data_IF_593679060144
#
_entry.id   IF_593679060144
#
_cell.length_a   1.000
_cell.length_b   1.000
_cell.length_c   1.000
_cell.angle_alpha   90.00
_cell.angle_beta   90.00
_cell.angle_gamma   90.00
#
_symmetry.space_group_name_H-M   'P 1'
#
loop_
_entity.id
_entity.type
_entity.pdbx_description
1 polymer ?
#
# COMPACT_ATOMS: atom_id res chain seq x y z
N UNK A 1 -25.57 -1.50 -4.78
CA UNK A 1 -25.86 -0.32 -5.60
C UNK A 1 -25.35 0.81 -4.50
N UNK A 2 -24.66 1.85 -4.84
CA UNK A 2 -24.20 3.10 -4.29
C UNK A 2 -25.08 3.81 -3.32
N UNK A 3 -24.76 4.34 -2.23
CA UNK A 3 -25.96 5.39 -1.72
C UNK A 3 -25.96 6.39 -2.79
N UNK A 4 -27.10 6.68 -2.84
CA UNK A 4 -27.49 8.18 -3.89
C UNK A 4 -26.96 9.16 -3.13
N UNK A 5 -25.94 10.08 -4.04
CA UNK A 5 -25.19 11.17 -3.93
C UNK A 5 -23.98 11.04 -3.45
N UNK A 6 -23.25 9.54 -3.85
CA UNK A 6 -22.41 9.13 -4.44
C UNK A 6 -21.58 9.90 -5.33
N UNK A 7 -20.14 10.50 -5.41
CA UNK A 7 -19.78 11.10 -6.29
C UNK A 7 -18.45 9.80 -7.00
N UNK A 8 -18.27 9.34 -8.25
CA UNK A 8 -17.15 8.62 -8.29
C UNK A 8 -16.42 8.60 -9.55
N UNK A 9 -15.23 8.58 -9.28
CA UNK A 9 -14.27 9.53 -10.04
C UNK A 9 -13.87 7.77 -11.03
N UNK A 10 -14.00 7.65 -12.07
CA UNK A 10 -12.76 6.58 -12.56
C UNK A 10 -11.66 7.52 -13.29
N UNK A 11 -10.34 6.72 -12.41
CA UNK A 11 -9.31 7.26 -13.02
C UNK A 11 -8.52 6.55 -13.90
N UNK A 12 -8.74 5.44 -13.85
CA UNK A 12 -8.41 4.27 -15.32
C UNK A 12 -9.38 3.14 -14.88
N UNK A 13 -9.82 3.02 -16.55
CA UNK A 13 -11.19 1.98 -16.89
C UNK A 13 -10.96 0.45 -15.79
N UNK A 14 -9.62 -0.61 -16.52
CA UNK A 14 -9.13 -0.99 -16.38
C UNK A 14 -9.67 -2.26 -17.11
N UNK A 15 -9.47 -3.60 -16.86
CA UNK A 15 -9.98 -4.53 -17.39
C UNK A 15 -11.89 -5.31 -16.58
N UNK A 16 -12.80 -4.16 -16.64
CA UNK A 16 -13.81 -4.97 -16.17
C UNK A 16 -14.36 -5.97 -16.94
N UNK A 17 -14.23 -6.86 -17.86
CA UNK A 17 -15.11 -8.25 -18.37
C UNK A 17 -14.04 -9.29 -17.95
N UNK A 18 -13.20 -9.41 -17.12
CA UNK A 18 -13.27 -10.50 -16.13
C UNK A 18 -13.86 -10.70 -15.09
N UNK A 19 -14.27 -11.78 -14.19
CA UNK A 19 -15.34 -12.02 -13.16
C UNK A 19 -14.23 -11.29 -12.20
N UNK A 20 -13.41 -11.32 -11.84
CA UNK A 20 -12.28 -10.59 -10.63
C UNK A 20 -11.69 -9.20 -11.31
N UNK A 21 -11.74 -8.16 -11.63
CA UNK A 21 -11.19 -7.21 -12.14
C UNK A 21 -10.10 -6.89 -11.00
N UNK A 22 -8.60 -6.39 -11.18
CA UNK A 22 -7.86 -6.16 -10.23
C UNK A 22 -8.68 -4.61 -10.02
N UNK A 23 -8.71 -4.83 -8.93
CA UNK A 23 -9.09 -3.06 -8.25
C UNK A 23 -8.78 -2.42 -7.21
N UNK A 24 -8.47 -1.17 -7.60
CA UNK A 24 -7.64 -0.22 -6.49
C UNK A 24 -9.12 1.13 -6.24
N UNK A 25 -9.18 1.03 -4.85
CA UNK A 25 -10.13 2.04 -4.64
C UNK A 25 -9.80 2.64 -3.72
N UNK A 26 -10.34 4.05 -3.90
CA UNK A 26 -10.43 5.21 -3.09
C UNK A 26 -11.12 5.63 -2.70
N UNK A 27 -10.99 6.04 -1.30
CA UNK A 27 -12.34 6.28 -0.15
C UNK A 27 -11.61 7.55 0.38
N UNK A 28 -13.15 8.18 0.64
CA UNK A 28 -13.23 9.09 2.01
C UNK A 28 -13.54 8.09 3.08
N UNK A 29 -12.76 8.81 4.38
CA UNK A 29 -13.30 8.02 5.86
C UNK A 29 -14.16 9.20 6.23
N UNK A 30 -15.20 9.49 6.52
CA UNK A 30 -16.50 9.57 6.69
C UNK A 30 -16.32 10.19 8.49
N UNK A 31 -15.68 9.33 9.16
CA UNK A 31 -15.42 9.49 10.76
C UNK A 31 -14.28 9.01 11.24
N UNK A 32 -13.37 9.27 12.25
CA UNK A 32 -12.21 9.32 12.88
C UNK A 32 -12.55 9.01 14.04
N UNK A 33 -11.54 7.56 14.25
CA UNK A 33 -11.63 7.02 15.72
C UNK A 33 -10.18 7.73 16.86
N UNK A 34 -10.36 8.58 17.74
CA UNK A 34 -9.26 9.40 18.03
C UNK A 34 -9.32 9.12 19.69
N UNK A 35 -8.47 8.45 20.48
CA UNK A 35 -7.49 7.64 19.53
C UNK A 35 -7.80 5.95 18.64
N UNK A 36 -7.17 5.67 18.39
CA UNK A 36 -7.23 3.96 18.44
C UNK A 36 -8.29 2.96 19.43
N UNK A 37 -9.21 2.38 19.39
CA UNK A 37 -9.91 1.67 20.54
C UNK A 37 -10.75 2.68 21.56
N UNK A 38 -10.51 3.69 21.46
CA UNK A 38 -11.13 4.96 22.16
C UNK A 38 -12.66 4.70 22.02
N UNK A 39 -13.15 4.43 20.62
CA UNK A 39 -14.46 4.34 20.55
C UNK A 39 -15.08 5.62 20.92
N UNK A 40 -14.43 6.76 20.77
CA UNK A 40 -14.79 8.15 20.33
C UNK A 40 -14.36 8.44 19.28
N UNK A 41 -15.88 8.67 18.40
CA UNK A 41 -15.81 8.98 16.61
C UNK A 41 -15.86 9.89 16.88
N UNK A 42 -15.22 11.23 16.21
CA UNK A 42 -15.59 12.35 15.21
C UNK A 42 -16.16 12.50 13.71
N UNK A 43 -16.64 13.38 13.10
CA UNK A 43 -16.26 13.48 11.86
C UNK A 43 -15.00 13.86 11.18
N UNK A 44 -14.68 13.03 9.98
CA UNK A 44 -14.00 13.07 8.94
C UNK A 44 -14.17 13.44 7.52
N UNK A 45 -13.86 13.83 6.70
CA UNK A 45 -14.69 13.85 5.50
C UNK A 45 -15.69 13.50 5.05
N UNK A 46 -16.78 13.92 5.97
CA UNK A 46 -18.20 13.61 5.53
C UNK A 46 -18.95 13.06 4.10
N UNK A 47 -17.69 13.81 3.31
CA UNK A 47 -18.39 13.83 2.05
C UNK A 47 -19.76 14.76 1.44
N UNK A 48 -20.59 15.18 2.62
CA UNK A 48 -21.60 15.99 2.13
C UNK A 48 -21.57 17.49 1.80
N UNK A 49 -20.19 17.86 1.63
CA UNK A 49 -19.79 18.90 1.75
C UNK A 49 -18.48 18.92 0.71
N UNK A 50 -18.83 20.19 -0.44
CA UNK A 50 -17.85 20.11 -1.73
C UNK A 50 -16.76 20.41 -1.32
N UNK A 51 -16.35 20.67 -0.08
CA UNK A 51 -14.83 20.71 0.53
C UNK A 51 -14.42 19.50 0.26
N UNK A 52 -14.86 18.54 1.31
CA UNK A 52 -14.72 17.10 1.47
C UNK A 52 -14.58 16.39 -0.11
N UNK A 53 -15.52 16.76 -1.07
CA UNK A 53 -15.24 15.70 -2.22
C UNK A 53 -14.32 16.14 -3.35
N UNK A 54 -13.81 18.22 -3.09
CA UNK A 54 -12.63 18.46 -3.64
C UNK A 54 -11.17 17.72 -3.04
N UNK A 55 -11.51 17.77 -1.25
CA UNK A 55 -10.43 17.02 -1.24
C UNK A 55 -9.94 16.13 -1.34
N UNK A 56 -11.10 14.78 -1.55
CA UNK A 56 -11.06 13.38 -1.60
C UNK A 56 -10.19 13.01 -3.29
N UNK A 57 -11.24 14.31 -4.63
CA UNK A 57 -10.36 14.39 -5.60
C UNK A 57 -8.77 14.23 -5.85
N UNK A 58 -8.50 15.59 -5.08
CA UNK A 58 -7.02 15.58 -5.30
C UNK A 58 -6.02 14.97 -4.54
N UNK A 59 -6.81 13.99 -3.05
CA UNK A 59 -5.56 13.08 -2.90
C UNK A 59 -5.74 12.22 -4.01
N UNK A 60 -7.18 11.64 -4.08
CA UNK A 60 -7.19 10.32 -5.61
C UNK A 60 -5.81 10.56 -6.71
N UNK A 61 -5.95 11.53 -7.14
CA UNK A 61 -5.40 12.29 -8.33
C UNK A 61 -4.26 11.74 -7.90
N UNK A 62 -3.52 12.67 -6.82
CA UNK A 62 -2.08 12.61 -6.43
C UNK A 62 -1.91 10.97 -6.57
N UNK A 63 -2.43 10.13 -5.58
CA UNK A 63 -2.40 8.81 -5.36
C UNK A 63 -2.31 8.02 -6.99
N UNK A 64 -3.03 8.29 -7.94
CA UNK A 64 -3.25 7.63 -8.56
C UNK A 64 -1.69 7.83 -9.73
N UNK A 65 -1.35 9.15 -9.87
CA UNK A 65 -0.58 10.00 -10.49
C UNK A 65 1.28 8.79 -9.69
N UNK A 66 1.06 9.25 -8.42
CA UNK A 66 2.07 8.68 -8.02
C UNK A 66 2.38 6.65 -8.10
N UNK A 67 1.10 5.94 -7.96
CA UNK A 67 1.05 4.76 -8.25
C UNK A 67 1.40 4.50 -9.57
N UNK A 68 0.91 5.37 -10.57
CA UNK A 68 1.46 4.59 -12.10
C UNK A 68 2.93 5.32 -12.51
N UNK A 69 3.91 6.43 -11.65
CA UNK A 69 4.71 6.82 -11.37
C UNK A 69 4.69 7.87 -13.05
N UNK A 70 3.37 8.89 -12.72
CA UNK A 70 2.80 9.98 -13.50
C UNK A 70 3.36 11.45 -13.07
N UNK A 71 4.07 11.61 -11.44
CA UNK A 71 4.68 13.02 -10.82
C UNK A 71 5.71 12.76 -12.02
N UNK A 72 6.02 14.26 -12.26
CA UNK A 72 7.40 14.85 -12.67
C UNK A 72 8.80 14.26 -11.80
N UNK A 73 9.28 13.93 -12.28
CA UNK A 73 10.76 13.49 -12.05
C UNK A 73 10.44 12.04 -10.95
N UNK A 74 9.44 11.64 -10.68
CA UNK A 74 9.31 10.58 -10.26
C UNK A 74 9.85 9.06 -10.98
N UNK A 75 10.58 8.48 -9.97
CA UNK A 75 11.72 6.94 -10.75
C UNK A 75 10.79 6.22 -10.14
N UNK A 76 10.46 5.54 -9.64
CA UNK A 76 9.07 4.28 -9.42
C UNK A 76 8.40 4.61 -10.58
N UNK A 77 8.24 3.32 -11.16
CA UNK A 77 6.99 3.57 -12.21
C UNK A 77 6.51 2.03 -12.38
N UNK A 78 6.54 1.29 -11.01
CA UNK A 78 6.19 -0.53 -11.01
C UNK A 78 4.79 -0.60 -11.86
N UNK A 79 3.85 0.50 -11.33
CA UNK A 79 2.55 -0.16 -11.82
C UNK A 79 2.18 0.47 -13.70
N UNK A 80 3.07 1.73 -13.50
CA UNK A 80 2.82 2.27 -14.83
C UNK A 80 3.76 1.62 -16.16
N UNK A 81 4.91 0.89 -15.73
CA UNK A 81 5.57 0.19 -16.58
C UNK A 81 5.12 -1.04 -16.51
N UNK A 82 4.30 -2.07 -16.19
CA UNK A 82 3.80 -2.78 -16.07
C UNK A 82 2.88 -3.55 -17.00
N UNK A 83 3.33 -4.60 -17.81
CA UNK A 83 2.85 -4.97 -19.17
C UNK A 83 0.83 -5.29 -18.65
N UNK A 84 0.73 -5.36 -17.51
CA UNK A 84 -1.05 -4.95 -17.20
C UNK A 84 -1.20 -3.91 -16.48
N UNK A 85 -0.56 -2.76 -17.32
CA UNK A 85 -0.69 -1.82 -16.04
C UNK A 85 -2.16 -1.24 -16.84
N UNK A 86 -2.77 -1.07 -18.11
CA UNK A 86 -4.25 -1.25 -18.61
C UNK A 86 -5.30 -1.83 -18.25
N UNK A 87 -4.66 -2.74 -17.30
CA UNK A 87 -6.14 -3.75 -17.15
C UNK A 87 -6.12 -3.57 -15.00
N UNK A 88 -5.28 -2.37 -14.41
CA UNK A 88 -5.89 -2.24 -13.63
C UNK A 88 -6.47 -1.34 -13.17
N UNK A 89 -8.02 -1.58 -12.50
CA UNK A 89 -9.26 -0.63 -12.50
C UNK A 89 -8.61 0.19 -11.24
N UNK A 90 -9.01 1.77 -10.85
CA UNK A 90 -8.48 2.10 -10.11
C UNK A 90 -9.63 3.56 -10.16
N UNK A 91 -10.44 3.82 -9.39
CA UNK A 91 -11.55 4.20 -8.56
C UNK A 91 -11.80 5.20 -7.26
N UNK A 92 -11.88 6.32 -7.68
CA UNK A 92 -12.19 7.00 -5.94
C UNK A 92 -13.38 7.44 -5.79
N UNK A 93 -13.97 7.19 -4.48
CA UNK A 93 -15.45 7.39 -4.36
C UNK A 93 -15.70 8.36 -3.08
N UNK A 94 -16.66 9.29 -3.05
CA UNK A 94 -16.79 9.68 -1.80
C UNK A 94 -18.44 9.46 -1.21
N UNK A 95 -18.21 8.97 -0.34
CA UNK A 95 -19.46 7.88 0.14
C UNK A 95 -20.17 9.40 1.06
N UNK A 96 -21.47 9.80 0.89
CA UNK A 96 -21.64 11.33 1.72
C UNK A 96 -22.45 10.07 2.90
N UNK A 97 -22.15 10.60 4.03
CA UNK A 97 -22.61 9.99 5.27
C UNK A 97 -22.53 11.54 6.65
N UNK A 98 -23.69 11.26 7.11
CA UNK A 98 -24.05 12.51 8.23
C UNK A 98 -23.55 11.63 9.59
N UNK A 99 -23.86 10.19 9.43
CA UNK A 99 -23.75 9.76 10.93
C UNK A 99 -22.01 9.52 10.98
N UNK A 100 -21.66 10.20 12.37
CA UNK A 100 -20.59 9.36 12.89
C UNK A 100 -20.56 8.15 14.01
N UNK A 101 -20.10 7.04 14.02
CA UNK A 101 -20.01 5.71 14.50
C UNK A 101 -19.20 4.84 14.08
N UNK A 102 -18.97 4.37 14.90
CA UNK A 102 -18.08 2.86 14.35
C UNK A 102 -18.21 2.21 13.23
N UNK A 103 -19.80 2.05 12.71
CA UNK A 103 -19.42 1.37 11.69
C UNK A 103 -18.96 2.48 10.11
N UNK A 104 -18.76 3.91 10.27
CA UNK A 104 -18.37 4.81 9.35
C UNK A 104 -16.96 5.12 9.96
N UNK A 105 -15.96 5.15 11.08
CA UNK A 105 -14.91 5.55 11.33
C UNK A 105 -13.90 4.39 10.26
N UNK A 106 -13.39 4.46 9.64
CA UNK A 106 -13.04 3.64 8.77
C UNK A 106 -11.33 3.74 9.03
N UNK A 107 -11.12 4.89 9.53
CA UNK A 107 -9.26 5.45 9.80
C UNK A 107 -9.68 5.19 11.39
N UNK A 108 -8.46 5.70 12.29
CA UNK A 108 -7.92 6.06 13.75
C UNK A 108 -6.77 6.66 13.86
N UNK A 109 -6.82 7.63 14.69
CA UNK A 109 -5.21 8.04 15.45
C UNK A 109 -4.45 7.23 16.09
N UNK A 110 -3.69 6.85 15.38
CA UNK A 110 -2.90 5.74 16.48
C UNK A 110 -2.79 6.48 18.24
N UNK A 111 -2.68 5.50 18.62
CA UNK A 111 -2.74 5.38 20.44
C UNK A 111 -1.72 6.09 21.21
N UNK A 112 -0.39 5.85 20.61
CA UNK A 112 0.85 6.15 20.80
C UNK A 112 1.57 7.76 21.14
N UNK A 113 1.78 7.83 22.35
CA UNK A 113 2.13 9.27 22.45
C UNK A 113 3.72 9.68 21.19
N UNK A 114 3.31 10.88 20.92
CA UNK A 114 3.71 11.57 19.87
C UNK A 114 3.68 10.99 18.01
N UNK A 115 2.99 9.65 18.41
CA UNK A 115 2.51 9.05 16.93
C UNK A 115 2.04 10.07 16.23
N UNK A 116 1.95 10.01 15.08
CA UNK A 116 1.33 11.04 13.75
C UNK A 116 0.32 9.81 12.95
N UNK A 117 0.68 8.68 12.81
CA UNK A 117 0.00 7.82 12.26
C UNK A 117 -1.06 7.71 12.58
N UNK A 118 -1.67 8.03 10.67
CA UNK A 118 -3.34 7.18 10.35
C UNK A 118 -3.09 5.63 10.39
N UNK A 119 -4.30 4.70 10.99
CA UNK A 119 -4.24 3.13 11.23
C UNK A 119 -5.48 3.41 10.40
N UNK A 120 -5.83 2.15 9.49
CA UNK A 120 -6.86 1.50 9.21
C UNK A 120 -7.79 0.93 10.10
N UNK A 121 -9.23 1.06 10.67
CA UNK A 121 -10.02 0.24 10.97
C UNK A 121 -10.06 -0.66 10.49
N UNK A 122 -9.48 -2.00 10.00
CA UNK A 122 -9.25 -3.00 9.24
C UNK A 122 -10.64 -3.54 8.96
N UNK A 123 -11.06 -3.77 9.72
CA UNK A 123 -12.42 -4.88 9.82
C UNK A 123 -13.54 -4.12 9.82
N UNK A 124 -13.85 -2.71 10.33
CA UNK A 124 -14.98 -2.08 10.12
C UNK A 124 -14.49 -1.26 8.61
N UNK A 125 -13.43 -1.01 7.91
CA UNK A 125 -13.36 -0.67 6.81
C UNK A 125 -13.39 -2.07 5.58
N UNK A 126 -13.49 -3.04 6.17
CA UNK A 126 -13.36 -4.39 5.29
C UNK A 126 -14.93 -4.41 5.21
N UNK A 127 -15.94 -3.97 6.49
CA UNK A 127 -17.31 -4.70 6.77
C UNK A 127 -17.98 -3.45 5.48
N UNK A 128 -17.50 -2.08 5.84
CA UNK A 128 -18.14 -0.83 5.07
C UNK A 128 -18.37 -1.21 3.58
N UNK A 129 -16.92 -1.48 2.85
CA UNK A 129 -16.85 -1.41 1.74
C UNK A 129 -17.73 -2.86 1.07
N UNK A 130 -17.63 -4.12 2.18
CA UNK A 130 -18.55 -5.80 1.70
C UNK A 130 -20.25 -4.57 1.89
N UNK A 131 -20.52 -3.93 2.64
CA UNK A 131 -21.64 -3.56 2.86
C UNK A 131 -22.26 -2.48 1.64
N UNK A 132 -21.47 -1.84 1.16
CA UNK A 132 -21.56 -1.23 -0.46
C UNK A 132 -21.53 -2.18 -1.39
N UNK A 133 -21.60 -3.27 -1.27
CA UNK A 133 -21.01 -4.02 -2.49
C UNK A 133 -19.71 -3.73 -3.53
N UNK A 134 -18.65 -3.58 -2.89
CA UNK A 134 -17.89 -3.11 -2.92
C UNK A 134 -16.65 -4.39 -2.71
N UNK A 135 -15.72 -4.48 -3.73
CA UNK A 135 -14.74 -5.76 -3.99
C UNK A 135 -13.59 -5.69 -4.05
N UNK A 136 -12.78 -4.63 -3.65
CA UNK A 136 -11.59 -3.88 -4.38
C UNK A 136 -10.37 -4.58 -3.66
N UNK A 137 -9.44 -5.19 -4.37
CA UNK A 137 -8.24 -5.77 -3.98
C UNK A 137 -6.94 -4.61 -2.70
N UNK A 138 -7.27 -3.63 -3.57
CA UNK A 138 -6.50 -2.41 -2.70
C UNK A 138 -7.50 -1.22 -1.94
N UNK A 139 -7.57 -0.97 -0.88
CA UNK A 139 -8.25 0.20 -0.69
C UNK A 139 -7.68 1.10 -0.03
N UNK A 140 -7.06 2.26 -0.42
CA UNK A 140 -6.88 3.78 0.58
C UNK A 140 -8.02 4.68 0.98
N UNK A 141 -7.96 4.66 2.31
CA UNK A 141 -8.59 5.31 3.13
C UNK A 141 -8.26 6.77 3.28
N UNK A 142 -8.84 7.68 2.90
CA UNK A 142 -8.22 9.20 3.01
C UNK A 142 -9.01 9.84 3.88
N UNK A 143 -7.93 10.04 4.68
CA UNK A 143 -8.57 10.74 6.10
C UNK A 143 -7.75 12.74 6.12
N UNK A 144 -8.90 13.52 7.12
CA UNK A 144 -8.45 14.74 7.12
C UNK A 144 -8.23 14.54 8.45
N UNK A 145 -7.57 14.15 9.37
CA UNK A 145 -7.20 14.19 10.64
C UNK A 145 -6.33 15.53 11.16
N UNK A 146 -6.98 16.08 11.86
CA UNK A 146 -6.27 17.77 12.42
C UNK A 146 -4.88 17.48 12.84
N UNK A 147 -4.59 16.19 13.57
CA UNK A 147 -2.93 15.82 14.61
C UNK A 147 -2.19 14.70 13.68
N UNK A 148 -2.34 13.56 12.64
CA UNK A 148 -2.04 12.53 12.35
C UNK A 148 -1.96 12.93 10.77
N UNK A 149 -0.75 12.50 10.11
CA UNK A 149 -0.63 12.94 8.48
C UNK A 149 0.63 11.60 7.83
N UNK A 150 0.92 11.31 8.93
CA UNK A 150 2.10 9.95 8.33
C UNK A 150 0.86 8.71 8.14
N UNK A 151 1.22 7.91 7.16
CA UNK A 151 0.16 6.93 6.22
C UNK A 151 0.94 5.65 7.31
N UNK A 152 -0.01 4.64 7.33
CA UNK A 152 0.33 3.11 7.46
C UNK A 152 -0.45 2.11 6.46
N UNK A 153 -0.08 1.11 6.59
CA UNK A 153 -0.81 -0.26 5.86
C UNK A 153 -0.96 -1.36 6.30
N UNK A 154 -1.92 -2.09 6.30
CA UNK A 154 -1.85 -3.73 6.23
C UNK A 154 -1.49 -4.33 5.01
N UNK A 155 -1.38 -5.74 5.28
CA UNK A 155 -1.34 -6.45 4.02
C UNK A 155 -2.71 -6.95 3.73
N UNK A 156 -2.62 -7.55 2.10
CA UNK A 156 -3.51 -8.34 1.68
C UNK A 156 -3.99 -9.69 2.54
N UNK A 157 -4.74 -10.21 3.31
CA UNK A 157 -4.96 -11.24 3.70
C UNK A 157 -5.72 -12.29 2.28
N UNK A 158 -4.96 -13.03 1.92
CA UNK A 158 -5.19 -13.70 0.89
C UNK A 158 -5.93 -14.95 1.00
N UNK A 159 -7.02 -15.05 -0.15
CA UNK A 159 -7.57 -16.39 0.23
C UNK A 159 -7.11 -18.01 -0.05
N UNK A 160 -6.21 -18.47 0.72
CA UNK A 160 -5.40 -19.60 0.46
C UNK A 160 -6.00 -20.83 0.20
N UNK A 161 -6.91 -21.03 0.30
CA UNK A 161 -8.37 -21.96 -0.18
C UNK A 161 -8.10 -22.05 -1.55
N UNK A 162 -8.10 -21.32 -2.27
CA UNK A 162 -8.27 -20.49 -3.71
C UNK A 162 -6.85 -20.70 -4.39
N UNK A 163 -6.71 -20.95 -6.01
CA UNK A 163 -5.42 -21.58 -6.69
C UNK A 163 -5.21 -19.89 -7.09
N UNK A 164 -3.40 -20.06 -7.09
CA UNK A 164 -3.07 -18.90 -7.44
C UNK A 164 -1.71 -19.22 -8.19
N UNK A 165 -0.51 -18.20 -8.89
CA UNK A 165 0.28 -18.51 -9.55
C UNK A 165 1.64 -19.11 -8.69
N UNK A 166 1.23 -20.12 -8.52
CA UNK A 166 3.06 -20.98 -8.09
C UNK A 166 4.29 -20.02 -7.98
N UNK A 167 4.60 -19.81 -7.06
CA UNK A 167 6.77 -19.56 -6.73
C UNK A 167 7.49 -20.40 -5.43
N UNK A 168 8.45 -19.97 -6.38
CA UNK A 168 9.53 -20.40 -5.10
C UNK A 168 9.95 -19.11 -4.41
N UNK A 169 10.50 -19.21 -2.76
CA UNK A 169 11.14 -18.74 -2.28
C UNK A 169 12.11 -19.16 -1.13
N UNK A 170 13.47 -18.53 -1.40
CA UNK A 170 14.23 -19.65 -0.34
C UNK A 170 13.84 -21.21 -0.57
N UNK A 171 13.38 -21.93 -1.33
CA UNK A 171 13.08 -23.51 -1.58
C UNK A 171 11.66 -23.50 -1.29
N UNK A 172 10.57 -22.36 -0.27
CA UNK A 172 8.78 -22.47 0.45
C UNK A 172 8.77 -22.37 -0.91
N UNK A 173 7.92 -23.32 -1.09
CA UNK A 173 6.70 -23.07 -2.28
C UNK A 173 5.57 -22.27 -1.36
N UNK A 174 5.08 -20.98 -2.62
CA UNK A 174 4.09 -20.17 -2.33
C UNK A 174 3.63 -19.59 -3.46
N UNK A 175 2.48 -19.35 -3.22
CA UNK A 175 1.42 -18.72 -4.38
C UNK A 175 0.86 -17.51 -4.45
N UNK A 176 0.84 -16.69 -5.60
CA UNK A 176 0.31 -15.22 -5.71
C UNK A 176 -0.81 -15.51 -5.70
N UNK A 177 -1.81 -15.48 -5.04
CA UNK A 177 -3.35 -15.68 -4.81
C UNK A 177 -4.24 -14.68 -5.43
N UNK A 178 -5.17 -15.39 -6.60
CA UNK A 178 -5.97 -14.51 -7.39
C UNK A 178 -7.35 -13.66 -6.67
N UNK A 179 -7.18 -14.03 -5.49
CA UNK A 179 -8.28 -13.90 -4.78
C UNK A 179 -8.08 -13.34 -3.13
N UNK A 180 -9.09 -12.50 -2.48
CA UNK A 180 -8.51 -12.19 -1.30
C UNK A 180 -9.75 -12.34 -0.02
N UNK A 181 -9.45 -12.37 1.13
CA UNK A 181 -10.71 -12.25 1.96
C UNK A 181 -10.87 -11.53 2.52
N UNK A 182 -9.63 -10.50 2.99
CA UNK A 182 -9.61 -9.06 3.37
C UNK A 182 -8.43 -7.93 2.55
N UNK A 183 -9.30 -7.13 2.20
CA UNK A 183 -8.13 -6.46 0.80
C UNK A 183 -6.84 -5.59 1.77
N UNK A 184 -5.50 -5.84 0.94
CA UNK A 184 -4.94 -4.56 1.22
C UNK A 184 -5.30 -3.02 1.76
N UNK A 185 -4.81 -2.76 2.76
CA UNK A 185 -5.34 -1.04 2.92
C UNK A 185 -4.48 -0.50 3.52
N UNK A 186 -4.09 0.77 3.20
CA UNK A 186 -3.73 1.93 3.37
C UNK A 186 -4.65 3.29 3.64
N UNK A 187 -4.31 3.84 4.97
CA UNK A 187 -4.78 5.48 5.77
C UNK A 187 -4.19 6.36 5.35
N UNK A 188 -4.47 6.85 4.71
CA UNK A 188 -3.41 8.15 4.36
C UNK A 188 -4.19 9.53 4.47
N UNK A 189 -3.63 10.56 4.71
CA UNK A 189 -3.72 11.70 4.76
C UNK A 189 -4.22 12.88 4.00
N UNK A 190 -4.99 13.27 3.39
CA UNK A 190 -5.42 14.25 2.15
C UNK A 190 -4.58 14.77 1.80
N UNK A 191 -3.58 15.16 2.10
CA UNK A 191 -2.41 16.21 1.71
C UNK A 191 -1.56 14.81 1.62
N UNK A 192 -1.32 14.04 1.33
CA UNK A 192 -0.41 13.23 1.30
C UNK A 192 0.65 13.27 0.05
N UNK A 193 1.41 13.56 0.29
CA UNK A 193 3.21 13.81 -0.72
C UNK A 193 3.83 12.90 -1.29
N UNK A 194 5.33 13.53 -1.35
CA UNK A 194 6.51 12.06 -2.07
C UNK A 194 6.04 11.01 -2.68
N UNK A 195 6.70 9.95 -2.18
CA UNK A 195 6.50 8.52 -2.67
C UNK A 195 5.42 7.65 -1.62
N UNK A 196 4.86 8.36 -0.65
CA UNK A 196 3.86 7.87 0.68
C UNK A 196 2.88 6.80 -0.30
N UNK A 197 2.30 7.24 -1.45
CA UNK A 197 0.90 6.28 -2.23
C UNK A 197 1.17 4.77 -2.44
N UNK A 198 2.71 4.99 -2.91
CA UNK A 198 3.54 3.71 -3.92
C UNK A 198 4.39 3.25 -2.84
N UNK A 199 4.73 3.48 -1.81
CA UNK A 199 5.08 2.72 -0.58
C UNK A 199 4.18 1.79 -0.02
N UNK A 200 3.00 2.46 0.55
CA UNK A 200 1.97 2.41 1.05
C UNK A 200 1.23 0.67 0.61
N UNK A 201 1.54 1.46 -0.77
CA UNK A 201 1.04 0.59 -1.91
C UNK A 201 1.48 -1.38 -2.06
N UNK A 202 3.20 -0.77 -1.70
CA UNK A 202 4.09 -2.39 -1.57
C UNK A 202 3.45 -2.79 -0.11
N UNK A 203 3.60 -2.33 0.97
CA UNK A 203 2.84 -3.20 2.14
C UNK A 203 2.03 -3.83 1.61
N UNK A 204 0.44 -2.74 1.42
CA UNK A 204 -0.72 -3.24 0.77
C UNK A 204 -1.32 -4.17 0.19
N UNK A 205 -0.48 -4.79 -0.68
CA UNK A 205 -0.40 -4.98 -1.90
C UNK A 205 0.34 -6.39 -1.78
N UNK A 206 1.16 -6.76 -0.59
CA UNK A 206 2.25 -7.71 -0.12
C UNK A 206 1.12 -8.59 0.95
N UNK A 207 1.58 -9.44 0.95
CA UNK A 207 0.42 -11.11 1.63
C UNK A 207 0.79 -11.83 3.08
N UNK A 208 0.40 -11.57 4.14
CA UNK A 208 0.21 -11.78 5.26
C UNK A 208 0.60 -13.56 5.14
N UNK A 209 0.44 -13.99 4.17
CA UNK A 209 0.41 -15.74 4.17
C UNK A 209 1.31 -15.82 3.09
N UNK A 210 1.78 -15.00 1.70
CA UNK A 210 2.45 -15.24 0.88
C UNK A 210 3.47 -14.58 0.54
N UNK A 211 3.98 -13.85 1.72
CA UNK A 211 5.04 -12.72 1.87
C UNK A 211 4.69 -10.92 2.03
N UNK A 212 5.65 -10.62 3.04
CA UNK A 212 4.98 -9.20 3.49
C UNK A 212 6.22 -8.30 3.33
N UNK A 213 5.68 -7.37 2.63
CA UNK A 213 6.69 -6.71 2.12
C UNK A 213 6.95 -5.26 3.53
N UNK A 214 7.63 -4.83 4.27
CA UNK A 214 8.25 -4.32 5.47
C UNK A 214 8.98 -3.41 5.01
N UNK A 215 9.18 -2.26 6.17
CA UNK A 215 9.67 -0.86 6.49
C UNK A 215 11.42 -1.45 6.46
N UNK A 216 12.21 -0.63 5.76
CA UNK A 216 13.45 -1.03 5.56
C UNK A 216 14.61 0.19 6.32
N UNK A 217 13.59 1.00 6.71
CA UNK A 217 14.27 1.98 7.60
C UNK A 217 13.95 1.80 9.26
N UNK A 218 13.55 0.72 9.73
CA UNK A 218 14.07 0.07 10.97
C UNK A 218 14.78 -1.42 11.20
N UNK A 219 15.86 -1.16 12.19
CA UNK A 219 16.04 -2.55 12.41
C UNK A 219 14.68 -3.79 12.45
N UNK A 220 14.63 -4.92 12.30
CA UNK A 220 13.38 -5.75 12.61
C UNK A 220 13.68 -6.96 12.55
N UNK A 221 12.65 -8.16 12.33
CA UNK A 221 12.45 -9.32 12.37
C UNK A 221 12.50 -9.75 10.87
N UNK A 222 13.01 -10.70 10.35
CA UNK A 222 12.50 -11.19 9.08
C UNK A 222 11.74 -11.16 8.47
N UNK A 223 11.44 -10.82 7.62
CA UNK A 223 10.29 -10.69 6.57
C UNK A 223 10.70 -10.92 4.84
N UNK A 224 9.61 -10.43 3.51
CA UNK A 224 9.93 -11.11 2.32
C UNK A 224 11.03 -9.83 2.13
N UNK A 225 11.09 -8.62 2.64
CA UNK A 225 12.37 -7.70 1.70
C UNK A 225 13.58 -7.71 2.88
N UNK A 226 13.22 -8.24 4.23
CA UNK A 226 14.04 -8.03 5.36
C UNK A 226 14.77 -9.04 6.05
N UNK A 227 16.19 -9.31 6.07
CA UNK A 227 16.62 -10.59 6.72
C UNK A 227 17.56 -10.16 8.07
N UNK A 228 17.87 -11.14 8.31
CA UNK A 228 18.66 -10.51 9.97
C UNK A 228 20.02 -11.72 9.94
N UNK A 229 21.28 -10.95 10.28
CA UNK A 229 22.31 -11.91 10.03
C UNK A 229 23.59 -10.91 9.94
N UNK A 230 24.92 -11.66 10.68
CA UNK A 230 25.91 -10.42 10.48
C UNK A 230 27.11 -11.99 10.61
N UNK A 231 28.15 -11.35 9.25
CA UNK A 231 28.27 -10.35 8.57
C UNK A 231 27.25 -10.85 7.66
N UNK A 232 26.58 -9.56 7.00
CA UNK A 232 25.72 -9.59 5.32
C UNK A 232 26.19 -10.78 4.84
N UNK A 233 25.50 -11.31 4.25
CA UNK A 233 25.79 -12.55 3.25
C UNK A 233 25.48 -12.35 2.10
N UNK A 234 26.59 -12.83 1.34
CA UNK A 234 26.28 -11.61 -0.32
C UNK A 234 24.92 -12.49 -1.31
N UNK A 235 24.58 -13.43 -1.10
CA UNK A 235 23.19 -13.97 -1.19
C UNK A 235 22.04 -13.13 -0.25
N UNK A 236 21.46 -12.81 -0.94
CA UNK A 236 19.42 -12.12 0.17
C UNK A 236 18.80 -13.44 -0.09
N UNK A 237 18.30 -13.71 -0.91
CA UNK A 237 17.34 -14.70 -1.45
C UNK A 237 17.37 -15.55 -2.61
N UNK A 238 16.81 -16.63 -3.19
CA UNK A 238 15.89 -17.53 -4.30
C UNK A 238 14.81 -16.71 -4.88
N UNK A 239 14.25 -16.14 -5.19
CA UNK A 239 12.79 -15.79 -5.90
C UNK A 239 12.32 -16.24 -7.45
N UNK A 240 11.39 -17.24 -7.12
CA UNK A 240 11.77 -18.17 -8.78
C UNK A 240 12.79 -18.81 -9.63
N UNK A 241 13.43 -19.21 -8.89
CA UNK A 241 14.46 -20.06 -9.64
C UNK A 241 15.63 -18.93 -10.09
N UNK A 242 15.24 -17.09 -9.97
CA UNK A 242 16.16 -16.42 -9.68
C UNK A 242 17.20 -16.06 -8.30
N UNK A 243 18.26 -15.61 -8.12
CA UNK A 243 19.10 -15.01 -6.92
C UNK A 243 19.00 -13.93 -7.27
N UNK A 244 19.18 -13.50 -5.83
CA UNK A 244 19.14 -11.85 -5.70
C UNK A 244 19.92 -11.94 -4.46
N UNK A 245 20.92 -10.81 -4.89
CA UNK A 245 21.98 -10.70 -3.73
C UNK A 245 21.69 -9.35 -2.25
N UNK A 246 22.33 -9.38 -1.50
CA UNK A 246 22.47 -8.58 -0.60
C UNK A 246 22.77 -7.13 -0.80
N UNK A 247 21.81 -6.13 -0.51
CA UNK A 247 22.56 -4.70 -0.60
C UNK A 247 23.48 -4.53 0.81
N UNK A 248 24.85 -4.58 0.62
CA UNK A 248 25.85 -5.23 1.30
C UNK A 248 26.23 -3.40 2.17
N UNK A 249 25.41 -1.76 1.11
CA UNK A 249 26.21 -0.78 1.98
C UNK A 249 24.80 0.04 2.35
N UNK A 250 23.58 -0.66 1.97
CA UNK A 250 22.39 0.06 2.35
C UNK A 250 22.00 1.46 1.37
N UNK A 251 22.19 1.45 0.12
CA UNK A 251 21.57 2.85 -0.31
C UNK A 251 22.96 3.54 -0.61
N UNK A 252 24.23 3.61 -0.48
CA UNK A 252 25.26 4.57 0.65
C UNK A 252 24.93 5.62 1.30
N UNK A 253 23.84 4.61 2.49
CA UNK A 253 23.48 5.36 3.38
C UNK A 253 24.50 4.14 4.69
N UNK A 254 25.14 2.97 4.48
CA UNK A 254 25.32 2.42 5.11
C UNK A 254 24.33 1.59 6.26
N UNK A 255 24.20 0.54 6.91
CA UNK A 255 23.94 0.35 8.00
C UNK A 255 24.50 0.89 9.27
N UNK A 256 23.12 1.21 9.99
CA UNK A 256 23.49 1.98 11.41
C UNK A 256 24.26 1.15 12.09
N UNK A 257 24.77 1.39 13.32
CA UNK A 257 25.76 0.58 14.37
C UNK A 257 24.46 0.22 14.86
N UNK A 258 25.25 -1.50 15.00
CA UNK A 258 24.66 -2.26 15.88
C UNK A 258 22.93 -3.26 14.88
N UNK A 259 22.58 -2.26 14.13
CA UNK A 259 21.28 -3.40 13.22
C UNK A 259 22.07 -4.38 12.61
N UNK A 260 20.93 -5.69 13.00
CA UNK A 260 21.06 -6.84 12.56
C UNK A 260 20.40 -7.11 10.95
N UNK A 261 19.57 -6.46 10.73
CA UNK A 261 18.65 -6.71 9.68
C UNK A 261 20.11 -6.20 8.09
N UNK A 262 19.41 -7.12 7.01
CA UNK A 262 19.87 -6.39 5.88
C UNK A 262 19.19 -6.65 4.76
N UNK A 263 19.14 -5.79 3.49
CA UNK A 263 18.17 -5.47 2.41
C UNK A 263 18.37 -6.39 1.21
N UNK A 264 17.51 -6.77 0.18
CA UNK A 264 18.14 -7.22 -0.78
C UNK A 264 18.53 -5.96 -2.06
N UNK A 265 19.36 -6.82 -2.47
CA UNK A 265 20.43 -5.20 -3.65
C UNK A 265 18.94 -4.70 -4.41
N UNK A 266 19.21 -3.20 -4.69
CA UNK A 266 18.99 -2.02 -5.30
C UNK A 266 18.95 -2.55 -7.07
N UNK A 267 17.75 -1.83 -7.64
CA UNK A 267 18.08 -1.84 -9.30
C UNK A 267 19.06 -1.03 -9.80
N UNK A 268 19.30 -0.10 -9.05
CA UNK A 268 20.44 1.04 -9.49
C UNK A 268 20.93 1.77 -8.21
N UNK A 269 22.00 1.58 -8.05
CA UNK A 269 22.88 1.79 -6.60
C UNK A 269 22.81 3.22 -6.05
N UNK A 270 22.35 3.86 -6.93
CA UNK A 270 22.19 5.37 -7.02
C UNK A 270 20.91 6.01 -6.00
N UNK A 271 20.15 5.33 -6.46
CA UNK A 271 18.40 5.30 -5.86
C UNK A 271 18.15 4.47 -4.96
N UNK A 272 18.00 5.13 -3.81
CA UNK A 272 17.44 4.07 -2.54
C UNK A 272 16.10 3.69 -2.65
N UNK A 273 16.31 2.72 -1.78
CA UNK A 273 14.90 1.94 -1.61
C UNK A 273 13.93 2.09 -1.14
N UNK A 274 12.42 2.45 -2.06
CA UNK A 274 11.69 3.20 -1.85
C UNK A 274 10.63 2.68 -0.54
N UNK A 275 10.79 1.42 0.22
CA UNK A 275 10.81 1.10 1.69
C UNK A 275 11.75 1.34 2.77
N UNK A 276 12.50 2.31 2.04
CA UNK A 276 13.37 2.52 3.30
C UNK A 276 13.02 3.93 3.54
N UNK A 277 13.75 5.26 4.58
CA UNK A 277 12.84 6.29 4.95
C UNK A 277 13.31 7.01 3.40
N UNK A 278 12.14 7.10 2.38
CA UNK A 278 12.38 8.04 1.05
C UNK A 278 12.29 9.20 1.45
N UNK A 279 12.09 9.94 2.14
CA UNK A 279 12.28 11.26 2.88
C UNK A 279 13.37 11.94 3.04
N UNK A 280 14.81 11.09 3.14
CA UNK A 280 15.98 11.42 3.21
C UNK A 280 16.69 11.09 2.14
N UNK A 281 16.30 10.62 0.76
CA UNK A 281 16.22 10.66 -0.06
C UNK A 281 17.52 11.46 -1.06
N UNK A 282 18.55 11.54 -1.17
CA UNK A 282 19.31 12.33 -1.92
C UNK A 282 18.44 12.72 -3.47
N UNK A 283 18.55 14.31 -3.35
CA UNK A 283 17.77 14.56 -4.55
C UNK A 283 16.08 14.51 -4.43
N UNK A 284 15.53 13.86 -3.21
CA UNK A 284 14.17 14.18 -2.80
C UNK A 284 13.82 12.94 -3.02
N UNK A 285 12.78 12.55 -2.33
CA UNK A 285 11.67 11.55 -2.21
C UNK A 285 11.36 10.80 -3.53
N UNK A 286 10.91 11.50 -4.95
CA UNK A 286 10.67 10.73 -5.78
C UNK A 286 12.29 9.97 -6.44
N UNK A 287 12.88 10.36 -5.81
CA UNK A 287 14.09 9.65 -6.58
C UNK A 287 14.48 7.75 -6.15
N UNK A 288 13.21 7.29 -4.73
CA UNK A 288 13.41 5.98 -4.40
C UNK A 288 12.89 5.53 -5.60
N UNK A 289 13.30 3.71 -5.32
CA UNK A 289 12.70 3.00 -5.77
C UNK A 289 12.09 1.56 -5.22
N UNK A 290 11.25 0.53 -5.75
CA UNK A 290 11.64 -1.17 -5.07
C UNK A 290 12.81 -0.90 -5.69
N UNK A 291 13.47 -1.95 -4.33
CA UNK A 291 14.37 -3.04 -4.63
C UNK A 291 14.63 -4.46 -5.67
N UNK A 292 15.11 -4.88 -6.47
CA UNK A 292 15.22 -5.69 -7.18
C UNK A 292 14.13 -6.71 -6.79
N UNK A 293 14.43 -7.47 -5.49
CA UNK A 293 13.61 -8.26 -5.30
C UNK A 293 12.04 -8.20 -4.86
N UNK A 294 11.55 -6.96 -4.38
CA UNK A 294 10.75 -6.62 -4.15
C UNK A 294 9.32 -6.12 -5.50
N UNK A 295 10.45 -5.44 -6.19
CA UNK A 295 9.43 -5.09 -7.64
C UNK A 295 9.27 -6.55 -8.50
N UNK A 296 10.30 -7.11 -8.67
CA UNK A 296 9.57 -8.70 -8.84
C UNK A 296 8.42 -9.18 -8.37
N UNK A 297 8.61 -9.13 -6.96
CA UNK A 297 7.37 -9.80 -6.24
C UNK A 297 6.27 -8.92 -6.70
N UNK A 298 6.00 -8.21 -6.38
CA UNK A 298 5.01 -7.12 -7.43
C UNK A 298 4.48 -7.01 -8.28
N UNK A 299 5.47 -7.04 -9.11
CA UNK A 299 5.15 -7.31 -10.39
C UNK A 299 4.01 -9.23 -10.97
N UNK A 300 4.74 -10.06 -10.32
CA UNK A 300 4.23 -11.18 -10.33
C UNK A 300 2.40 -10.89 -9.56
N UNK A 301 2.71 -10.68 -8.83
CA UNK A 301 1.11 -10.48 -7.86
C UNK A 301 0.28 -9.55 -8.93
N UNK A 302 0.95 -8.75 -9.30
CA UNK A 302 0.55 -7.36 -10.39
C UNK A 302 -0.71 -8.79 -11.62
N UNK A 303 0.42 -9.47 -12.11
CA UNK A 303 0.74 -10.68 -13.16
C UNK A 303 -1.18 -11.70 -12.67
N UNK A 304 -0.53 -11.96 -11.45
CA UNK A 304 -1.95 -12.69 -10.70
C UNK A 304 -3.02 -12.42 -10.80
N UNK A 305 -3.12 -11.20 -10.52
CA UNK A 305 -4.37 -10.53 -9.89
C UNK A 305 -5.30 -9.93 -11.65
N UNK A 306 -3.98 -9.04 -12.60
CA UNK A 306 -4.79 -8.87 -13.68
C UNK A 306 -4.86 -10.38 -14.41
N UNK A 307 -4.47 -11.19 -14.77
CA UNK A 307 -4.76 -12.45 -15.61
C UNK A 307 -6.14 -13.17 -15.18
N UNK A 308 -6.76 -12.83 -14.20
CA UNK A 308 -7.70 -13.79 -13.68
C UNK A 308 -8.65 -12.89 -13.99
#
# INVERSE_FOLDING_TARGET
MPTAGTDTIEWQKGNTAKSDPFFILILNNPALERPEGSAHFVPDMPGVGAADRAALKKAAGYIFQNLFGLLPGQVDKVLGLSPHANEIRVVSMCIPTTTVSDATALVAEDALDDSLILVARRDQAHAFVSAESLDPDILFLVSQSPTHTRASAFGTTDDDTRSGIAFTYDGWNLSQRYLHLIPGMSAVHATVGGMTPVHEFGHAFSSYTNGYVTDLYVDGTPAFNRKVGRPIPAKFAAYDGTTYNSDAVRDGLGYPGGWQSYHPELIDPTRPAIMDNYWAAAGGPLKCQHDKLTRAYILDRVHAKATR
#
